data_IF_421639588563
#
_entry.id   IF_421639588563
#
_cell.length_a   1.000
_cell.length_b   1.000
_cell.length_c   1.000
_cell.angle_alpha   90.00
_cell.angle_beta   90.00
_cell.angle_gamma   90.00
#
_symmetry.space_group_name_H-M   'P 1'
#
loop_
_entity.id
_entity.type
_entity.pdbx_description
1 polymer ?
#
# COMPACT_ATOMS: atom_id res chain seq x y z
N UNK A 1 -23.94 22.44 13.32
CA UNK A 1 -22.87 21.98 12.12
C UNK A 1 -23.95 20.58 11.61
N UNK A 2 -23.86 19.47 12.10
CA UNK A 2 -24.62 18.55 11.83
C UNK A 2 -26.22 18.56 11.33
N UNK A 3 -26.94 19.51 12.33
CA UNK A 3 -28.14 19.75 12.10
C UNK A 3 -28.72 20.82 10.80
N UNK A 4 -27.52 21.78 10.76
CA UNK A 4 -27.13 22.45 9.00
C UNK A 4 -26.65 21.97 8.35
N UNK A 5 -26.10 20.51 8.13
CA UNK A 5 -25.83 19.69 7.13
C UNK A 5 -27.23 18.74 6.67
N UNK A 6 -27.73 17.88 7.50
CA UNK A 6 -28.77 17.53 7.14
C UNK A 6 -30.11 18.20 7.12
N UNK A 7 -29.92 19.58 7.43
CA UNK A 7 -31.63 20.42 6.80
C UNK A 7 -30.90 20.86 5.10
N UNK A 8 -29.88 21.13 5.39
CA UNK A 8 -29.32 21.79 4.10
C UNK A 8 -29.56 20.04 2.63
N UNK A 9 -29.45 18.84 2.93
CA UNK A 9 -29.64 17.93 1.78
C UNK A 9 -31.46 17.22 2.37
N UNK A 10 -31.87 17.76 3.56
CA UNK A 10 -33.10 17.26 3.15
C UNK A 10 -34.12 18.39 2.56
N UNK A 11 -33.42 19.06 2.02
CA UNK A 11 -34.28 20.40 1.46
C UNK A 11 -34.07 19.67 -0.32
N UNK A 12 -33.53 18.86 -1.02
CA UNK A 12 -32.89 18.23 -1.95
C UNK A 12 -33.29 17.16 -2.16
N UNK A 13 -34.19 16.24 -0.77
CA UNK A 13 -34.44 15.49 -1.33
C UNK A 13 -33.87 14.46 -0.40
N UNK A 14 -32.44 14.52 0.30
CA UNK A 14 -31.87 13.59 0.53
C UNK A 14 -32.10 12.80 1.78
N UNK A 15 -32.17 11.85 2.48
CA UNK A 15 -32.55 10.93 3.73
C UNK A 15 -31.38 11.35 4.46
N UNK A 16 -30.79 12.15 5.55
CA UNK A 16 -29.54 12.13 6.07
C UNK A 16 -29.78 11.59 7.65
N UNK A 17 -28.77 10.37 8.05
CA UNK A 17 -29.00 9.96 9.58
C UNK A 17 -27.68 11.02 10.50
N UNK A 18 -27.79 11.12 11.51
CA UNK A 18 -27.08 11.85 12.32
C UNK A 18 -26.19 11.17 13.18
N UNK A 19 -25.01 10.82 13.48
CA UNK A 19 -24.43 9.82 14.31
C UNK A 19 -23.16 11.09 15.24
N UNK A 20 -23.40 10.40 16.57
CA UNK A 20 -22.76 11.78 17.59
C UNK A 20 -21.05 11.93 17.50
N UNK A 21 -20.72 10.09 16.57
CA UNK A 21 -19.08 10.05 17.07
C UNK A 21 -18.39 9.00 15.75
N UNK A 22 -17.45 8.69 15.36
CA UNK A 22 -17.45 7.62 14.61
C UNK A 22 -17.88 6.07 15.10
N UNK A 23 -17.46 5.93 16.04
CA UNK A 23 -18.37 4.85 16.54
C UNK A 23 -19.40 4.67 16.77
N UNK A 24 -20.81 5.65 17.13
CA UNK A 24 -21.32 5.99 16.68
C UNK A 24 -22.34 5.63 15.42
N UNK A 25 -21.62 6.05 14.32
CA UNK A 25 -21.53 6.24 12.77
C UNK A 25 -21.80 5.17 12.12
N UNK A 26 -20.11 4.03 12.43
CA UNK A 26 -20.24 2.63 12.41
C UNK A 26 -21.54 1.69 12.87
N UNK A 27 -21.81 2.11 13.76
CA UNK A 27 -23.12 1.29 14.75
C UNK A 27 -24.28 1.43 13.62
N UNK A 28 -24.46 2.79 13.33
CA UNK A 28 -25.94 2.87 12.64
C UNK A 28 -25.66 2.33 11.21
N UNK A 29 -24.18 2.20 10.67
CA UNK A 29 -24.33 1.77 9.17
C UNK A 29 -24.27 0.45 9.11
N UNK A 30 -23.98 -0.45 10.07
CA UNK A 30 -24.43 -2.21 10.34
C UNK A 30 -25.58 -2.25 10.43
N UNK A 31 -26.85 -1.12 10.90
CA UNK A 31 -27.70 -1.52 10.37
C UNK A 31 -28.60 -1.05 9.51
N UNK A 32 -28.25 -0.02 9.12
CA UNK A 32 -28.35 0.98 7.93
C UNK A 32 -27.79 1.43 7.10
N UNK A 33 -27.59 0.52 5.90
CA UNK A 33 -26.37 1.28 4.98
C UNK A 33 -26.61 2.48 4.36
N UNK A 34 -25.48 3.17 4.43
CA UNK A 34 -26.02 4.65 3.29
C UNK A 34 -25.07 4.62 2.42
N UNK A 35 -25.51 5.24 1.03
CA UNK A 35 -24.41 5.80 -0.34
C UNK A 35 -23.31 6.63 0.13
N UNK A 36 -23.51 7.59 0.80
CA UNK A 36 -22.89 8.64 1.40
C UNK A 36 -22.56 8.95 2.85
N UNK A 37 -21.16 9.06 3.30
CA UNK A 37 -20.97 9.48 4.80
C UNK A 37 -20.18 10.84 4.61
N UNK A 38 -20.99 11.68 5.42
CA UNK A 38 -20.30 13.19 5.98
C UNK A 38 -19.35 12.76 7.05
N UNK A 39 -18.21 13.43 6.96
CA UNK A 39 -17.10 13.37 8.43
C UNK A 39 -16.49 14.23 8.93
N UNK A 40 -16.36 14.94 9.80
CA UNK A 40 -15.65 16.06 9.79
C UNK A 40 -13.86 15.05 10.15
N UNK A 41 -12.81 16.02 10.10
CA UNK A 41 -11.56 15.23 10.08
C UNK A 41 -11.43 15.45 11.97
N UNK A 42 -11.70 16.32 12.47
CA UNK A 42 -11.28 16.50 14.16
C UNK A 42 -12.41 16.17 14.55
N UNK A 43 -12.42 14.95 15.38
CA UNK A 43 -13.80 14.55 15.90
C UNK A 43 -12.82 13.73 17.38
N UNK A 44 -13.57 13.82 18.94
CA UNK A 44 -12.92 13.64 19.72
C UNK A 44 -13.15 11.64 19.65
N UNK A 45 -11.88 10.99 20.46
CA UNK A 45 -12.07 9.81 20.07
C UNK A 45 -11.35 9.27 18.84
N UNK A 46 -11.93 9.11 17.83
CA UNK A 46 -11.93 8.61 16.62
C UNK A 46 -11.82 9.52 15.82
N UNK A 47 -10.66 10.11 15.03
CA UNK A 47 -10.61 11.37 14.06
C UNK A 47 -11.43 10.74 12.78
N UNK A 48 -11.52 11.37 11.75
CA UNK A 48 -12.55 11.20 10.45
C UNK A 48 -11.65 10.38 9.65
N UNK A 49 -10.43 10.08 10.14
CA UNK A 49 -9.64 9.61 8.70
C UNK A 49 -9.55 8.13 9.54
N UNK A 50 -9.33 7.83 10.94
CA UNK A 50 -9.47 6.59 11.56
C UNK A 50 -11.15 5.91 11.39
N UNK A 51 -12.04 6.80 11.10
CA UNK A 51 -13.28 6.39 11.28
C UNK A 51 -13.90 5.78 9.41
N UNK A 52 -13.03 6.44 8.45
CA UNK A 52 -12.61 6.44 7.37
C UNK A 52 -11.65 4.93 6.80
N UNK A 53 -11.16 4.87 8.01
CA UNK A 53 -10.22 3.49 7.70
C UNK A 53 -11.04 2.20 8.42
N UNK A 54 -11.49 2.32 9.43
CA UNK A 54 -12.75 1.45 10.19
C UNK A 54 -13.63 1.02 9.43
N UNK A 55 -14.08 2.20 8.11
CA UNK A 55 -15.10 1.87 7.45
C UNK A 55 -14.37 1.15 6.09
N UNK A 56 -13.98 1.35 6.01
CA UNK A 56 -13.19 0.31 4.53
C UNK A 56 -12.70 -1.04 5.19
N UNK A 57 -12.72 -1.15 6.25
CA UNK A 57 -12.45 -2.45 6.88
C UNK A 57 -13.54 -3.50 7.47
N UNK A 58 -14.63 -2.68 6.94
CA UNK A 58 -16.02 -3.29 7.37
C UNK A 58 -17.01 -3.90 6.04
N UNK A 59 -16.56 -4.52 5.46
CA UNK A 59 -16.97 -5.00 4.43
C UNK A 59 -18.40 -5.03 4.59
N UNK A 60 -19.20 -5.41 5.63
CA UNK A 60 -20.51 -5.79 5.55
C UNK A 60 -21.93 -4.51 5.85
N UNK A 61 -21.18 -3.66 6.06
CA UNK A 61 -21.50 -1.91 5.78
C UNK A 61 -21.54 -1.52 4.38
N UNK A 62 -21.10 -2.22 3.27
CA UNK A 62 -20.98 -1.60 1.91
C UNK A 62 -19.59 -0.62 1.89
N UNK A 63 -19.57 0.04 0.63
CA UNK A 63 -18.34 0.94 0.59
C UNK A 63 -19.10 2.31 -0.16
N UNK A 64 -19.86 3.34 1.47
CA UNK A 64 -20.06 4.73 1.16
C UNK A 64 -19.06 5.45 0.47
N UNK A 65 -19.32 6.37 -0.19
CA UNK A 65 -18.24 7.41 -0.72
C UNK A 65 -18.46 8.43 0.48
N UNK A 66 -17.31 8.85 0.74
CA UNK A 66 -16.94 9.78 1.85
C UNK A 66 -16.38 10.96 1.28
N UNK A 67 -17.00 11.88 2.39
CA UNK A 67 -16.86 13.41 1.78
C UNK A 67 -16.25 14.11 3.38
N UNK A 68 -14.92 14.40 3.84
CA UNK A 68 -14.49 14.99 4.37
C UNK A 68 -14.56 16.56 4.59
N UNK A 69 -14.98 17.27 5.88
CA UNK A 69 -15.14 18.29 5.94
C UNK A 69 -13.98 18.99 7.19
N UNK A 70 -13.55 19.94 6.66
CA UNK A 70 -11.94 20.21 7.70
C UNK A 70 -12.48 22.02 8.14
N UNK A 71 -11.61 22.34 8.90
CA UNK A 71 -11.75 24.13 9.16
C UNK A 71 -10.24 24.68 8.77
N UNK A 72 -9.19 23.80 8.36
CA UNK A 72 -7.91 24.00 7.77
C UNK A 72 -8.09 23.96 6.36
N UNK A 73 -7.49 24.99 5.43
CA UNK A 73 -7.04 24.85 4.11
C UNK A 73 -5.56 24.68 4.50
N UNK A 74 -5.23 23.26 4.52
CA UNK A 74 -4.44 22.46 4.62
C UNK A 74 -3.59 21.51 3.17
N UNK A 75 -3.04 21.96 2.74
CA UNK A 75 -2.98 20.53 1.12
C UNK A 75 -2.59 19.36 1.48
N UNK A 76 -2.32 19.05 2.88
CA UNK A 76 -1.95 17.75 3.62
C UNK A 76 -3.04 17.07 3.91
N UNK A 77 -3.82 17.85 4.66
CA UNK A 77 -5.66 17.38 4.67
C UNK A 77 -6.07 16.56 3.60
N UNK A 78 -5.52 17.79 2.33
CA UNK A 78 -6.60 17.62 1.43
C UNK A 78 -6.00 15.90 0.57
N UNK A 79 -4.69 15.87 0.58
CA UNK A 79 -4.17 14.77 0.28
C UNK A 79 -4.37 13.41 1.21
N UNK A 80 -4.58 13.63 2.44
CA UNK A 80 -4.30 12.48 2.97
C UNK A 80 -6.23 12.27 2.78
N UNK A 81 -7.08 12.90 3.02
CA UNK A 81 -8.38 12.32 2.41
C UNK A 81 -8.59 12.18 1.16
N UNK A 82 -8.08 12.51 0.23
CA UNK A 82 -7.89 11.57 -1.65
C UNK A 82 -7.32 10.15 -0.83
N UNK A 83 -6.17 9.92 -0.34
CA UNK A 83 -5.22 8.99 -0.22
C UNK A 83 -6.17 7.61 0.67
N UNK A 84 -7.09 8.30 1.75
CA UNK A 84 -8.35 6.98 2.29
C UNK A 84 -9.33 6.62 1.76
N UNK A 85 -9.59 7.61 0.16
CA UNK A 85 -10.17 6.95 -1.05
C UNK A 85 -11.60 8.05 -0.44
N UNK A 86 -11.20 9.45 -0.13
CA UNK A 86 -12.64 10.42 -0.28
C UNK A 86 -12.84 10.62 -1.46
N UNK A 87 -13.90 10.91 -1.46
CA UNK A 87 -15.05 11.11 -2.64
C UNK A 87 -15.06 12.76 -2.93
N UNK A 88 -14.94 12.98 -1.93
CA UNK A 88 -14.65 15.09 -2.20
C UNK A 88 -14.13 15.53 -0.46
N UNK A 89 -14.44 16.64 -0.56
CA UNK A 89 -13.72 17.54 0.31
C UNK A 89 -13.93 18.75 0.46
N UNK A 90 -14.45 19.32 1.42
CA UNK A 90 -14.87 20.65 2.09
C UNK A 90 -14.32 21.18 2.93
N UNK A 91 -14.01 22.73 2.71
CA UNK A 91 -13.40 23.71 3.90
C UNK A 91 -14.31 24.44 4.82
N UNK A 92 -14.38 24.09 5.55
CA UNK A 92 -15.21 25.31 6.89
C UNK A 92 -14.47 26.54 7.00
N UNK A 93 -15.63 27.46 7.04
CA UNK A 93 -16.60 27.75 6.23
C UNK A 93 -17.73 27.35 5.17
N UNK A 94 -18.26 26.51 4.89
CA UNK A 94 -19.07 26.35 3.72
C UNK A 94 -20.31 26.50 3.74
N UNK A 95 -21.36 27.16 2.45
CA UNK A 95 -22.39 27.49 2.71
C UNK A 95 -23.33 26.33 2.16
N UNK A 96 -24.88 26.07 2.48
CA UNK A 96 -25.86 25.04 2.19
C UNK A 96 -25.50 24.98 0.67
N UNK A 97 -25.83 25.41 -0.38
CA UNK A 97 -25.24 25.45 -1.73
C UNK A 97 -23.84 24.33 -1.96
N UNK A 98 -22.70 24.54 -1.11
CA UNK A 98 -21.35 24.16 -1.42
C UNK A 98 -21.35 22.36 -1.26
N UNK A 99 -22.07 21.95 0.06
CA UNK A 99 -22.45 20.59 0.50
C UNK A 99 -23.26 20.14 -0.06
N UNK A 100 -24.25 20.44 -0.79
CA UNK A 100 -25.00 20.04 -1.63
C UNK A 100 -24.49 19.38 -2.76
N UNK A 101 -24.00 20.91 -3.58
CA UNK A 101 -22.82 20.49 -4.52
C UNK A 101 -21.91 19.43 -4.59
N UNK A 102 -21.50 19.08 -3.06
CA UNK A 102 -20.21 17.62 -3.05
C UNK A 102 -21.43 16.64 -3.19
N UNK A 103 -22.30 16.75 -2.47
CA UNK A 103 -23.17 15.49 -2.37
C UNK A 103 -23.52 14.76 -3.79
N UNK A 104 -24.20 15.74 -4.45
CA UNK A 104 -24.51 15.96 -6.30
C UNK A 104 -23.45 15.14 -6.95
N UNK A 105 -22.02 15.75 -6.73
CA UNK A 105 -20.81 15.23 -7.33
C UNK A 105 -21.00 13.70 -7.17
N UNK A 106 -20.99 13.63 -5.82
CA UNK A 106 -20.50 12.28 -5.39
C UNK A 106 -21.81 10.77 -5.90
N UNK A 107 -22.64 11.53 -5.79
CA UNK A 107 -23.86 11.23 -6.62
C UNK A 107 -24.00 10.98 -8.17
N UNK A 108 -23.57 11.70 -9.02
CA UNK A 108 -23.50 11.64 -10.20
C UNK A 108 -22.34 10.51 -10.65
N UNK A 109 -20.83 10.80 -9.76
CA UNK A 109 -19.84 9.81 -9.70
C UNK A 109 -20.22 8.48 -9.33
N UNK A 110 -21.12 8.04 -8.58
CA UNK A 110 -21.51 6.64 -8.30
C UNK A 110 -22.07 6.36 -9.12
N UNK A 111 -23.54 7.14 -10.24
CA UNK A 111 -23.67 6.55 -10.86
C UNK A 111 -23.17 6.46 -12.36
N UNK A 112 -22.60 7.21 -12.68
CA UNK A 112 -21.65 7.17 -13.68
C UNK A 112 -20.69 5.95 -13.71
N UNK A 113 -20.21 5.32 -12.36
CA UNK A 113 -19.29 3.80 -12.08
C UNK A 113 -20.68 3.15 -11.91
N UNK A 114 -21.75 3.23 -11.40
CA UNK A 114 -22.54 2.16 -12.01
C UNK A 114 -22.83 1.81 -12.86
N UNK A 115 -23.25 3.26 -14.09
CA UNK A 115 -23.25 2.83 -15.58
C UNK A 115 -22.06 2.43 -16.42
N UNK A 116 -21.03 2.65 -15.84
CA UNK A 116 -19.75 2.47 -16.15
C UNK A 116 -19.44 0.81 -15.90
N UNK A 117 -19.63 0.78 -14.51
CA UNK A 117 -19.73 -0.51 -14.49
C UNK A 117 -20.77 -1.86 -15.02
N UNK A 118 -21.86 -1.22 -15.36
CA UNK A 118 -22.52 -2.60 -15.90
C UNK A 118 -21.74 -2.13 -17.71
N UNK A 119 -21.45 -1.35 -18.14
CA UNK A 119 -20.93 -0.99 -19.45
C UNK A 119 -19.83 -1.25 -19.68
N UNK A 120 -18.81 -0.89 -18.74
CA UNK A 120 -17.21 -1.58 -18.33
C UNK A 120 -17.11 -2.75 -18.50
N UNK A 121 -18.22 -3.26 -17.26
CA UNK A 121 -18.46 -4.72 -16.74
C UNK A 121 -18.11 -5.81 -18.13
N UNK A 122 -18.81 -5.60 -19.50
CA UNK A 122 -19.30 -6.16 -20.10
C UNK A 122 -17.95 -6.32 -21.14
N UNK A 123 -17.18 -4.80 -21.21
CA UNK A 123 -16.30 -4.56 -22.18
C UNK A 123 -14.85 -4.81 -21.96
N UNK A 124 -14.77 -4.83 -20.51
CA UNK A 124 -13.50 -4.81 -19.36
C UNK A 124 -13.00 -5.75 -19.21
N UNK A 125 -14.11 -6.59 -18.97
CA UNK A 125 -13.69 -8.15 -18.88
C UNK A 125 -13.85 -8.95 -19.90
N UNK A 126 -14.23 -8.73 -21.63
CA UNK A 126 -13.95 -9.15 -22.32
C UNK A 126 -12.29 -9.45 -22.90
N UNK A 127 -11.06 -8.30 -22.39
CA UNK A 127 -10.19 -8.09 -22.72
C UNK A 127 -9.29 -8.30 -21.70
N UNK A 128 -9.64 -8.88 -20.36
CA UNK A 128 -8.69 -10.02 -19.53
C UNK A 128 -8.28 -11.18 -19.55
N UNK A 129 -7.18 -11.37 -19.33
CA UNK A 129 -6.90 -12.79 -19.48
C UNK A 129 -8.12 -13.69 -18.69
N UNK A 130 -8.19 -15.18 -19.11
CA UNK A 130 -9.42 -15.56 -18.47
C UNK A 130 -7.72 -16.60 -17.88
N UNK A 131 -8.32 -16.15 -16.65
CA UNK A 131 -7.30 -17.26 -15.73
C UNK A 131 -7.81 -18.28 -15.18
N UNK A 132 -7.55 -19.66 -15.37
CA UNK A 132 -8.55 -21.01 -15.33
C UNK A 132 -8.18 -20.98 -13.27
N UNK A 133 -9.76 -21.64 -12.64
CA UNK A 133 -9.78 -21.46 -11.34
C UNK A 133 -10.13 -20.69 -10.77
N UNK A 134 -9.93 -18.99 -11.49
CA UNK A 134 -10.46 -17.60 -10.66
C UNK A 134 -11.50 -16.87 -11.39
N UNK A 135 -12.12 -16.60 -10.70
CA UNK A 135 -13.50 -15.06 -11.28
C UNK A 135 -13.27 -13.86 -10.64
N UNK A 136 -12.40 -12.93 -11.52
CA UNK A 136 -12.37 -11.64 -11.29
C UNK A 136 -13.63 -11.22 -10.53
N UNK A 137 -13.49 -10.47 -9.10
CA UNK A 137 -14.26 -9.31 -8.09
C UNK A 137 -14.29 -8.02 -8.70
N UNK A 138 -13.53 -7.13 -8.51
CA UNK A 138 -13.40 -6.13 -9.28
C UNK A 138 -10.97 -5.75 -9.09
N UNK A 139 -10.77 -4.80 -9.47
CA UNK A 139 -9.13 -4.60 -10.02
C UNK A 139 -8.77 -3.49 -8.46
N UNK A 140 -7.64 -4.17 -8.36
CA UNK A 140 -7.09 -3.34 -6.45
C UNK A 140 -6.27 -2.15 -7.10
N UNK A 141 -5.44 -2.58 -8.08
CA UNK A 141 -4.47 -1.49 -8.74
C UNK A 141 -3.98 -2.09 -9.81
N UNK A 142 -3.03 -1.29 -9.79
CA UNK A 142 -2.33 -0.92 -11.90
C UNK A 142 -0.99 -0.60 -11.44
N UNK A 143 0.18 -1.47 -11.70
CA UNK A 143 1.63 -1.10 -11.87
C UNK A 143 1.41 -0.91 -13.47
N UNK A 144 3.28 -0.51 -13.48
CA UNK A 144 3.55 -0.47 -15.54
C UNK A 144 3.56 -1.66 -16.13
N UNK A 145 3.62 -2.72 -15.50
CA UNK A 145 3.63 -4.25 -16.36
C UNK A 145 2.56 -5.14 -15.60
N UNK A 146 1.98 -4.70 -14.52
CA UNK A 146 0.83 -5.80 -13.46
C UNK A 146 -0.73 -5.13 -13.73
N UNK A 147 -1.33 -5.65 -13.40
CA UNK A 147 -2.66 -5.63 -13.03
C UNK A 147 -2.93 -6.33 -11.93
N UNK A 148 -3.80 -5.74 -10.52
CA UNK A 148 -3.70 -6.44 -9.43
C UNK A 148 -5.23 -6.74 -9.25
N UNK A 149 -5.62 -7.65 -9.17
CA UNK A 149 -7.57 -7.74 -8.78
C UNK A 149 -7.92 -8.66 -7.54
N UNK A 150 -8.93 -8.48 -7.07
CA UNK A 150 -9.70 -9.19 -6.05
C UNK A 150 -10.11 -10.10 -7.09
N UNK A 151 -10.24 -11.61 -6.72
CA UNK A 151 -10.78 -12.60 -7.61
C UNK A 151 -10.83 -13.92 -6.13
N UNK A 152 -11.97 -14.50 -6.86
CA UNK A 152 -12.64 -15.75 -6.11
C UNK A 152 -12.12 -16.87 -7.02
N UNK A 153 -11.13 -17.44 -6.01
CA UNK A 153 -10.86 -19.14 -6.14
C UNK A 153 -11.79 -19.88 -6.64
N UNK A 154 -12.48 -20.31 -7.30
CA UNK A 154 -14.08 -21.36 -7.61
C UNK A 154 -13.89 -22.51 -6.88
N UNK A 155 -12.29 -22.70 -6.67
CA UNK A 155 -12.47 -24.02 -5.62
C UNK A 155 -12.70 -24.12 -4.31
N UNK A 156 -11.94 -23.14 -4.05
CA UNK A 156 -12.05 -23.31 -2.46
C UNK A 156 -13.03 -22.02 -2.02
N UNK A 157 -13.57 -20.82 -2.90
CA UNK A 157 -14.06 -20.21 -2.75
C UNK A 157 -13.45 -18.73 -2.07
N UNK A 158 -12.19 -19.39 -1.76
CA UNK A 158 -12.22 -17.85 -1.01
C UNK A 158 -11.19 -16.61 -1.53
N UNK A 159 -11.29 -15.50 -1.33
CA UNK A 159 -10.42 -13.88 -2.03
C UNK A 159 -9.06 -14.42 -2.04
N UNK A 160 -8.68 -14.71 -3.23
CA UNK A 160 -7.45 -13.89 -3.68
C UNK A 160 -6.83 -12.82 -3.75
N UNK A 161 -5.85 -12.28 -3.88
CA UNK A 161 -5.36 -10.80 -4.78
C UNK A 161 -4.47 -11.82 -5.83
N UNK A 162 -5.13 -11.34 -6.99
CA UNK A 162 -4.87 -11.79 -8.25
C UNK A 162 -3.83 -11.34 -9.36
N UNK A 163 -2.72 -11.09 -9.26
CA UNK A 163 -1.70 -10.13 -9.92
C UNK A 163 -1.18 -10.69 -11.52
N UNK A 164 -1.90 -9.85 -12.03
CA UNK A 164 -1.73 -10.33 -13.87
C UNK A 164 -0.66 -9.55 -14.59
N UNK A 165 0.75 -10.51 -14.87
CA UNK A 165 2.03 -9.77 -15.57
C UNK A 165 1.45 -10.07 -16.90
N UNK A 166 1.34 -8.91 -18.12
CA UNK A 166 1.12 -9.42 -19.78
C UNK A 166 2.27 -9.63 -20.29
N UNK A 167 2.42 -10.41 -21.17
CA UNK A 167 3.36 -11.40 -21.63
C UNK A 167 3.23 -10.13 -23.22
N UNK A 168 4.44 -9.58 -23.55
CA UNK A 168 4.67 -8.97 -25.11
C UNK A 168 5.56 -9.47 -25.86
N UNK A 169 4.98 -10.64 -26.54
CA UNK A 169 5.98 -11.69 -27.41
C UNK A 169 6.69 -12.80 -26.66
N UNK A 170 7.30 -13.53 -27.22
CA UNK A 170 7.99 -14.70 -26.68
C UNK A 170 9.10 -15.06 -27.36
N UNK A 171 10.47 -14.46 -27.06
CA UNK A 171 11.82 -15.03 -27.70
C UNK A 171 12.44 -15.93 -26.66
N UNK A 172 13.49 -16.22 -27.01
CA UNK A 172 14.29 -16.99 -25.97
C UNK A 172 14.48 -16.63 -24.81
N UNK A 173 14.88 -15.25 -24.77
CA UNK A 173 15.35 -14.43 -23.69
C UNK A 173 14.32 -14.27 -22.95
N UNK A 174 12.96 -13.96 -23.33
CA UNK A 174 11.65 -13.76 -22.45
C UNK A 174 11.26 -15.00 -21.75
N UNK A 175 11.67 -16.43 -22.49
CA UNK A 175 11.55 -17.87 -22.00
C UNK A 175 12.21 -17.83 -20.80
N UNK A 176 13.46 -17.96 -20.60
CA UNK A 176 14.24 -17.73 -19.37
C UNK A 176 13.99 -17.04 -18.75
N UNK A 177 13.74 -15.62 -18.91
CA UNK A 177 12.71 -14.70 -17.64
C UNK A 177 11.76 -15.15 -16.91
N UNK A 178 10.86 -16.10 -17.88
CA UNK A 178 9.77 -16.81 -17.42
C UNK A 178 9.97 -17.97 -16.46
N UNK A 179 11.20 -18.67 -16.94
CA UNK A 179 11.22 -19.83 -16.07
C UNK A 179 12.24 -19.49 -14.70
N UNK A 180 12.87 -18.64 -14.65
CA UNK A 180 13.04 -17.73 -13.37
C UNK A 180 12.19 -17.35 -12.25
N UNK A 181 11.06 -16.54 -13.39
CA UNK A 181 10.34 -16.04 -12.59
C UNK A 181 9.14 -17.16 -11.79
N UNK A 182 9.16 -18.18 -12.50
CA UNK A 182 8.53 -19.12 -11.90
C UNK A 182 9.19 -20.24 -10.65
N UNK A 183 10.75 -20.29 -10.98
CA UNK A 183 11.47 -21.12 -9.97
C UNK A 183 11.14 -19.95 -8.66
N UNK A 184 11.20 -19.04 -8.72
CA UNK A 184 11.59 -17.92 -7.35
C UNK A 184 9.80 -18.16 -6.85
N UNK A 185 9.00 -17.56 -7.57
CA UNK A 185 7.18 -18.33 -7.72
C UNK A 185 7.23 -19.47 -6.42
N UNK A 186 7.81 -20.31 -6.78
CA UNK A 186 7.85 -22.20 -6.48
C UNK A 186 8.37 -21.99 -5.16
N UNK A 187 9.58 -21.61 -4.84
CA UNK A 187 10.24 -20.97 -3.65
C UNK A 187 9.38 -20.22 -2.95
N UNK A 188 8.94 -19.20 -2.97
CA UNK A 188 7.72 -18.23 -2.33
C UNK A 188 6.44 -18.79 -1.80
N UNK A 189 6.04 -20.08 -2.50
CA UNK A 189 4.78 -20.82 -2.61
C UNK A 189 5.42 -21.88 -1.45
N UNK A 190 6.70 -21.80 -0.87
CA UNK A 190 6.50 -23.30 0.29
C UNK A 190 7.03 -22.51 1.52
N UNK A 191 6.90 -20.97 1.66
CA UNK A 191 7.60 -20.03 2.61
C UNK A 191 5.92 -19.81 3.45
N UNK A 192 6.40 -19.91 4.45
CA UNK A 192 5.02 -19.98 5.52
C UNK A 192 5.29 -19.30 6.66
N UNK A 193 5.30 -17.66 6.69
CA UNK A 193 5.62 -17.28 7.85
C UNK A 193 4.14 -15.62 8.23
N UNK A 194 4.28 -15.64 9.15
CA UNK A 194 2.72 -14.65 9.57
C UNK A 194 3.04 -13.01 8.79
N UNK A 195 4.48 -12.47 8.45
CA UNK A 195 4.47 -11.79 8.32
C UNK A 195 5.21 -11.72 6.37
N UNK A 196 5.00 -12.11 5.89
CA UNK A 196 4.95 -12.75 4.45
C UNK A 196 3.55 -13.23 3.75
N UNK A 197 3.29 -12.31 2.94
CA UNK A 197 2.13 -12.92 1.97
C UNK A 197 2.32 -13.74 1.60
N UNK A 198 1.14 -14.90 1.78
CA UNK A 198 1.17 -16.15 1.49
C UNK A 198 0.81 -16.19 -0.35
N UNK A 199 1.63 -17.30 -1.06
CA UNK A 199 1.56 -17.44 -2.55
C UNK A 199 0.57 -18.69 -2.27
N UNK A 200 -0.41 -18.49 -3.35
CA UNK A 200 -1.08 -20.00 -3.11
C UNK A 200 -1.00 -20.79 -4.44
N UNK A 201 -0.96 -20.15 -5.33
CA UNK A 201 -0.69 -20.48 -6.94
C UNK A 201 0.07 -19.09 -7.51
N UNK A 202 0.45 -19.82 -8.53
CA UNK A 202 1.31 -19.33 -9.90
C UNK A 202 1.28 -20.11 -11.43
N UNK A 203 1.16 -19.14 -12.24
CA UNK A 203 1.16 -19.93 -13.84
C UNK A 203 1.10 -18.90 -14.92
N UNK A 204 0.90 -19.69 -16.07
CA UNK A 204 1.21 -19.18 -17.20
C UNK A 204 -0.46 -19.41 -17.76
N UNK A 205 -1.01 -18.59 -18.21
CA UNK A 205 -2.20 -18.10 -18.45
C UNK A 205 -2.42 -16.79 -20.27
N UNK A 206 -3.35 -16.95 -20.46
CA UNK A 206 -3.21 -16.48 -21.96
C UNK A 206 -2.54 -15.10 -22.13
N UNK A 207 -1.33 -15.59 -22.81
CA UNK A 207 -0.55 -13.98 -22.92
C UNK A 207 -0.07 -13.02 -21.80
N UNK A 208 -0.27 -13.83 -20.59
CA UNK A 208 0.47 -13.53 -19.25
C UNK A 208 0.71 -14.47 -18.55
N UNK A 209 1.21 -13.81 -17.25
CA UNK A 209 1.87 -14.82 -16.09
C UNK A 209 1.08 -14.35 -14.87
N UNK A 210 0.46 -15.38 -13.96
CA UNK A 210 -0.25 -14.77 -12.77
C UNK A 210 0.28 -15.59 -12.07
N UNK A 211 -0.21 -14.51 -10.43
CA UNK A 211 0.24 -15.02 -8.48
C UNK A 211 -1.29 -14.54 -8.48
N UNK A 212 -1.99 -16.03 -8.01
CA UNK A 212 -2.82 -15.74 -6.48
C UNK A 212 -2.18 -15.74 -5.23
N UNK A 213 -2.33 -14.79 -4.43
CA UNK A 213 -1.96 -14.70 -3.54
C UNK A 213 -2.68 -14.10 -2.46
N UNK A 214 -2.41 -14.34 -0.92
CA UNK A 214 -3.42 -14.10 0.02
C UNK A 214 -4.40 -12.47 -0.01
N UNK A 215 -5.18 -12.39 0.19
CA UNK A 215 -5.57 -10.96 0.34
C UNK A 215 -5.71 -10.15 1.74
N UNK A 216 -5.21 -9.25 1.50
CA UNK A 216 -4.47 -8.55 2.75
C UNK A 216 -5.58 -7.41 2.37
N UNK A 217 -6.86 -6.96 3.21
CA UNK A 217 -7.83 -6.05 3.13
C UNK A 217 -7.37 -4.80 3.96
N UNK A 218 -6.07 -4.82 4.62
CA UNK A 218 -6.16 -3.93 5.40
C UNK A 218 -5.06 -2.94 5.43
N UNK A 219 -5.46 -2.08 3.82
CA UNK A 219 -4.06 -1.31 3.13
C UNK A 219 -2.55 -1.37 2.91
N UNK A 220 -1.83 -0.87 2.94
CA UNK A 220 -0.13 -0.62 2.94
C UNK A 220 -0.04 0.35 3.94
N UNK A 221 1.46 0.26 4.60
CA UNK A 221 2.03 1.19 5.32
C UNK A 221 2.16 2.30 5.32
N UNK A 222 1.91 2.82 3.96
CA UNK A 222 1.54 4.07 3.95
C UNK A 222 1.03 4.88 4.83
N UNK A 223 -0.34 4.35 5.12
CA UNK A 223 -1.55 4.83 5.52
C UNK A 223 -1.09 5.15 6.83
N UNK A 224 -0.73 4.55 7.60
CA UNK A 224 -0.07 4.34 8.96
C UNK A 224 0.93 5.24 8.97
N UNK A 225 1.92 5.32 8.03
CA UNK A 225 3.09 5.88 8.36
C UNK A 225 2.38 8.18 7.85
N UNK A 226 1.28 7.90 7.42
CA UNK A 226 0.72 9.03 7.01
C UNK A 226 -0.17 9.88 8.47
N UNK A 227 -0.51 8.37 8.83
CA UNK A 227 -1.07 8.73 10.33
C UNK A 227 -0.50 9.47 10.93
N UNK A 228 0.83 9.28 11.11
CA UNK A 228 1.83 9.04 12.43
C UNK A 228 2.10 8.24 13.45
N UNK A 229 2.92 7.57 13.01
CA UNK A 229 3.11 6.49 14.01
C UNK A 229 4.16 6.85 15.49
N UNK A 230 3.46 6.27 16.70
CA UNK A 230 4.08 6.35 17.29
C UNK A 230 5.74 5.30 17.72
N UNK A 231 6.52 5.70 18.34
CA UNK A 231 7.88 4.97 18.19
C UNK A 231 7.89 3.73 18.53
N UNK A 232 7.06 3.10 19.17
CA UNK A 232 7.13 2.06 19.34
C UNK A 232 6.29 0.83 18.82
N UNK A 233 5.44 1.35 17.88
CA UNK A 233 4.74 0.70 17.04
C UNK A 233 5.52 0.89 15.24
N UNK A 234 6.39 2.09 15.48
CA UNK A 234 7.02 1.40 14.37
C UNK A 234 8.02 0.60 14.68
N UNK A 235 8.58 1.01 15.21
CA UNK A 235 9.61 -0.28 16.88
C UNK A 235 9.13 -2.13 16.08
N UNK A 236 7.98 -2.12 16.26
CA UNK A 236 7.41 -3.14 16.55
C UNK A 236 7.05 -3.97 15.04
N UNK A 237 6.85 -2.24 14.09
CA UNK A 237 6.33 -2.71 12.31
C UNK A 237 7.81 -3.53 11.64
N UNK A 238 9.06 -2.24 12.14
CA UNK A 238 10.36 -2.65 11.81
C UNK A 238 10.73 -4.18 11.96
N UNK A 239 10.20 -4.77 13.41
CA UNK A 239 10.77 -5.74 14.29
C UNK A 239 9.79 -7.02 12.91
N UNK A 240 9.09 -6.71 12.83
CA UNK A 240 7.52 -7.47 11.87
C UNK A 240 8.33 -7.91 11.01
N UNK A 241 9.01 -7.07 10.00
CA UNK A 241 9.55 -6.57 8.63
C UNK A 241 10.79 -7.46 8.47
N UNK A 242 11.93 -7.38 9.45
CA UNK A 242 12.80 -7.93 9.65
C UNK A 242 12.42 -9.13 9.73
N UNK A 243 11.15 -9.39 10.28
CA UNK A 243 11.23 -11.58 10.86
C UNK A 243 11.06 -11.67 9.40
N UNK A 244 9.66 -11.23 8.30
CA UNK A 244 9.70 -11.39 7.28
C UNK A 244 10.83 -11.93 6.65
N UNK A 245 12.12 -10.79 6.32
CA UNK A 245 13.06 -10.46 5.77
C UNK A 245 14.10 -11.58 6.06
N UNK A 246 14.06 -12.08 7.00
CA UNK A 246 14.64 -13.63 7.48
C UNK A 246 14.25 -14.58 7.30
N UNK A 247 13.23 -14.83 6.53
CA UNK A 247 12.46 -15.95 6.60
C UNK A 247 12.64 -15.84 4.65
N UNK A 248 12.82 -14.59 4.23
CA UNK A 248 12.67 -15.02 2.33
C UNK A 248 14.13 -14.93 2.21
N UNK A 249 15.38 -14.15 2.92
CA UNK A 249 16.44 -14.52 2.34
C UNK A 249 16.82 -16.13 3.02
N UNK A 250 16.46 -16.98 4.19
CA UNK A 250 16.67 -18.16 4.52
C UNK A 250 16.18 -18.79 3.05
N UNK A 251 14.93 -18.35 2.59
CA UNK A 251 14.82 -19.14 1.47
C UNK A 251 15.91 -18.89 -0.26
N UNK A 252 16.54 -18.21 0.12
CA UNK A 252 17.38 -17.86 -1.01
C UNK A 252 16.91 -16.70 -1.98
N UNK A 253 16.14 -15.88 -1.20
CA UNK A 253 15.25 -14.93 -2.31
C UNK A 253 15.37 -13.83 -1.88
N UNK A 254 15.79 -12.35 -2.24
CA UNK A 254 16.08 -10.83 -2.07
C UNK A 254 14.99 -10.26 -2.43
N UNK A 255 14.43 -9.24 -1.95
CA UNK A 255 13.06 -8.96 -2.16
C UNK A 255 13.32 -7.43 -2.98
N UNK A 256 14.28 -6.80 -2.91
CA UNK A 256 14.48 -5.94 -3.67
C UNK A 256 14.11 -4.90 -4.22
N UNK A 257 12.71 -4.07 -3.64
CA UNK A 257 11.89 -3.63 -3.65
C UNK A 257 11.03 -3.21 -2.27
N UNK A 258 11.72 -3.38 -0.91
CA UNK A 258 11.14 -2.89 0.13
C UNK A 258 10.75 -1.69 -0.30
N UNK A 259 9.18 -0.92 0.16
CA UNK A 259 8.69 0.07 0.21
C UNK A 259 7.62 0.27 1.07
N UNK A 260 6.73 1.13 1.64
CA UNK A 260 5.83 1.48 2.46
C UNK A 260 4.32 0.47 1.61
N UNK A 261 4.38 0.99 0.66
CA UNK A 261 3.93 0.15 -0.93
C UNK A 261 3.50 -1.22 -0.67
N UNK A 262 4.67 -2.08 -0.64
CA UNK A 262 4.65 -3.38 -0.79
C UNK A 262 4.59 -4.25 0.84
N UNK A 263 4.44 -3.16 1.70
CA UNK A 263 4.15 -3.50 3.22
C UNK A 263 2.45 -3.48 3.40
N UNK A 264 1.77 -4.70 3.25
CA UNK A 264 0.16 -4.43 3.70
C UNK A 264 -0.12 -4.76 5.20
N UNK A 265 -1.11 -4.79 5.30
CA UNK A 265 -1.74 -4.60 6.55
C UNK A 265 -2.72 -5.80 6.64
N UNK A 266 -2.34 -6.88 7.88
CA UNK A 266 -3.70 -7.80 8.10
C UNK A 266 -4.81 -6.77 8.78
N UNK A 267 -6.41 -7.50 9.10
CA UNK A 267 -7.40 -6.87 9.77
C UNK A 267 -7.19 -6.82 10.99
N UNK A 268 -5.91 -7.74 11.65
CA UNK A 268 -5.58 -7.82 12.99
C UNK A 268 -4.56 -6.90 12.94
N UNK A 269 -4.01 -6.63 12.55
CA UNK A 269 -2.96 -4.76 12.39
C UNK A 269 -1.84 -5.48 12.03
N UNK A 270 -1.16 -6.81 12.04
CA UNK A 270 -0.23 -6.88 11.45
C UNK A 270 1.09 -6.40 10.04
N UNK A 271 1.84 -6.24 9.92
CA UNK A 271 2.38 -5.77 8.96
C UNK A 271 2.81 -7.07 8.49
N UNK A 272 2.58 -7.22 6.77
CA UNK A 272 3.12 -8.17 6.40
C UNK A 272 4.04 -8.05 4.48
N UNK A 273 5.03 -8.59 4.02
CA UNK A 273 5.65 -8.18 2.78
C UNK A 273 5.18 -9.00 2.31
N UNK A 274 4.49 -8.28 0.77
CA UNK A 274 3.82 -8.43 -0.16
C UNK A 274 4.03 -8.23 -1.89
N UNK A 275 4.21 -8.32 -2.34
CA UNK A 275 4.76 -7.99 -3.97
C UNK A 275 6.26 -7.69 -3.73
N UNK A 276 6.99 -8.96 -3.93
CA UNK A 276 8.12 -9.20 -4.39
C UNK A 276 8.51 -9.00 -5.26
N UNK A 277 10.08 -7.82 -5.91
CA UNK A 277 10.47 -7.40 -6.67
C UNK A 277 10.76 -7.95 -7.83
N UNK A 278 10.66 -9.42 -7.68
CA UNK A 278 10.58 -10.14 -9.02
C UNK A 278 9.66 -9.78 -10.91
N UNK A 279 8.81 -9.41 -10.42
CA UNK A 279 7.93 -8.91 -11.93
C UNK A 279 9.16 -7.64 -12.40
N UNK A 280 10.10 -6.81 -11.34
CA UNK A 280 10.83 -6.00 -11.98
C UNK A 280 12.03 -6.66 -12.53
N UNK A 281 12.58 -7.72 -12.47
CA UNK A 281 13.45 -8.08 -13.33
C UNK A 281 12.98 -8.87 -14.71
N UNK A 282 12.09 -9.32 -14.37
CA UNK A 282 11.31 -10.13 -15.99
C UNK A 282 10.73 -8.80 -16.63
N UNK A 283 10.46 -7.56 -16.03
CA UNK A 283 10.58 -6.23 -16.81
C UNK A 283 11.50 -5.72 -17.39
N UNK A 284 12.80 -6.03 -16.24
CA UNK A 284 14.02 -5.60 -17.23
C UNK A 284 14.73 -6.44 -18.22
N UNK A 285 14.64 -7.83 -18.06
CA UNK A 285 14.56 -8.93 -19.05
C UNK A 285 13.51 -8.95 -20.04
N UNK A 286 12.55 -8.20 -20.15
CA UNK A 286 11.62 -8.86 -21.30
C UNK A 286 11.67 -7.40 -22.34
N UNK A 287 12.95 -6.69 -22.08
CA UNK A 287 13.19 -4.80 -22.70
C UNK A 287 12.15 -4.25 -23.16
N UNK A 288 11.08 -4.51 -21.91
CA UNK A 288 10.04 -2.99 -21.69
C UNK A 288 10.81 -2.07 -21.82
N UNK A 289 10.66 -1.20 -22.62
CA UNK A 289 11.48 -0.06 -23.42
C UNK A 289 12.26 0.64 -21.72
N UNK A 290 13.61 0.66 -22.34
CA UNK A 290 14.18 1.94 -21.26
C UNK A 290 13.88 2.91 -20.90
N UNK A 291 12.60 3.36 -21.06
CA UNK A 291 11.71 4.70 -20.51
C UNK A 291 10.75 4.09 -19.52
N UNK A 292 10.35 2.44 -19.53
CA UNK A 292 9.42 2.25 -18.07
C UNK A 292 10.73 1.67 -17.27
N UNK A 293 12.08 1.64 -17.36
CA UNK A 293 12.95 1.53 -16.16
C UNK A 293 13.53 2.83 -15.34
N UNK A 294 12.51 3.94 -15.22
CA UNK A 294 12.58 5.06 -14.75
C UNK A 294 11.02 5.46 -13.78
N UNK A 295 10.42 3.70 -14.07
CA UNK A 295 8.82 4.47 -12.88
C UNK A 295 9.14 4.01 -11.82
N UNK A 296 9.81 4.66 -11.10
CA UNK A 296 9.96 4.90 -9.52
C UNK A 296 10.60 5.43 -9.22
N UNK A 297 10.43 6.57 -8.49
CA UNK A 297 11.97 7.37 -7.41
C UNK A 297 12.49 6.58 -6.89
N UNK A 298 13.93 6.41 -6.64
CA UNK A 298 14.51 5.45 -5.91
C UNK A 298 15.08 5.77 -4.59
N UNK A 299 13.41 6.08 -3.60
CA UNK A 299 13.75 6.39 -2.51
C UNK A 299 14.03 5.43 -1.10
N UNK A 300 14.16 3.87 -1.56
CA UNK A 300 14.74 2.99 -1.02
C UNK A 300 15.56 2.27 -1.24
N UNK A 301 16.45 2.69 -2.21
CA UNK A 301 17.19 2.66 -3.04
C UNK A 301 18.85 2.12 -2.29
N UNK A 302 19.27 1.15 -2.04
CA UNK A 302 20.82 0.83 -1.67
C UNK A 302 22.18 1.39 -2.46
N UNK A 303 22.92 1.55 -1.56
CA UNK A 303 23.76 2.40 -2.32
C UNK A 303 24.69 1.60 -3.18
N UNK A 304 24.49 -0.43 -2.91
CA UNK A 304 24.96 -0.96 -3.93
C UNK A 304 23.84 -0.99 -5.40
N UNK A 305 22.47 -1.19 -5.15
CA UNK A 305 21.87 -0.92 -6.08
C UNK A 305 22.37 0.35 -6.78
N UNK A 306 22.65 1.57 -6.23
CA UNK A 306 22.45 3.03 -7.47
C UNK A 306 23.78 2.65 -7.43
N UNK A 307 25.10 1.75 -7.43
CA UNK A 307 25.88 1.31 -7.84
C UNK A 307 26.32 0.46 -9.36
N UNK A 308 25.01 -0.25 -9.22
CA UNK A 308 24.80 -1.65 -10.19
C UNK A 308 25.42 -2.91 -9.75
N UNK A 309 26.19 -2.79 -8.42
CA UNK A 309 27.00 -3.47 -8.08
C UNK A 309 26.45 -4.95 -7.44
N UNK A 310 26.69 -5.83 -7.08
CA UNK A 310 26.68 -6.77 -6.02
C UNK A 310 25.23 -6.75 -5.21
N UNK A 311 23.89 -7.04 -5.51
CA UNK A 311 22.40 -6.62 -4.84
C UNK A 311 22.41 -8.10 -4.13
N UNK A 312 22.18 -8.23 -2.59
CA UNK A 312 21.96 -9.28 -1.93
C UNK A 312 21.32 -8.83 -0.54
N UNK A 313 21.19 -9.80 0.38
CA UNK A 313 20.20 -9.27 1.47
C UNK A 313 20.27 -8.79 1.94
N UNK A 314 21.55 -7.77 1.99
CA UNK A 314 22.38 -6.71 2.71
C UNK A 314 21.30 -5.11 1.47
N UNK A 315 21.24 -5.59 1.26
CA UNK A 315 20.74 -4.40 0.33
C UNK A 315 18.90 -3.91 0.56
N UNK A 316 18.10 -5.23 0.91
CA UNK A 316 17.35 -4.89 1.95
C UNK A 316 17.15 -4.71 3.61
N UNK A 317 18.33 -4.86 4.29
CA UNK A 317 18.74 -4.12 5.53
C UNK A 317 18.46 -2.86 5.34
N UNK A 318 19.54 -2.47 4.29
CA UNK A 318 19.10 -0.89 3.90
C UNK A 318 18.24 -0.19 4.02
N UNK A 319 17.23 -0.98 2.60
CA UNK A 319 15.79 -0.63 2.85
C UNK A 319 15.00 -0.66 3.79
N UNK A 320 15.19 -1.59 4.54
CA UNK A 320 14.37 -1.22 6.30
C UNK A 320 14.96 -0.28 6.70
N UNK A 321 15.87 0.30 7.03
CA UNK A 321 16.73 1.10 7.47
C UNK A 321 16.02 2.37 7.33
N UNK A 322 15.74 2.63 5.53
CA UNK A 322 15.35 4.27 5.27
C UNK A 322 13.69 3.88 5.53
N UNK A 323 12.89 2.69 5.49
CA UNK A 323 11.88 2.20 5.78
C UNK A 323 11.14 2.62 7.58
N UNK A 324 12.12 2.01 8.59
CA UNK A 324 11.80 2.30 9.50
C UNK A 324 12.34 4.02 10.11
N UNK A 325 13.54 4.65 9.09
CA UNK A 325 13.48 6.12 9.16
C UNK A 325 12.24 6.69 8.93
N UNK A 326 11.59 6.55 8.03
CA UNK A 326 10.17 7.22 7.65
C UNK A 326 9.30 6.88 8.51
N UNK A 327 8.88 5.70 9.04
CA UNK A 327 8.21 5.40 10.35
C UNK A 327 8.22 6.20 11.71
N UNK A 328 9.54 5.99 12.13
CA UNK A 328 9.80 7.31 12.80
C UNK A 328 9.88 8.45 12.82
N UNK A 329 10.01 9.46 11.73
CA UNK A 329 9.37 10.51 11.14
C UNK A 329 8.61 10.98 10.19
N UNK A 330 8.03 10.00 9.77
CA UNK A 330 7.07 10.90 8.94
C UNK A 330 7.92 11.28 7.37
N UNK A 331 8.87 11.00 7.66
CA UNK A 331 9.64 11.66 6.28
C UNK A 331 10.72 10.88 5.70
N UNK A 332 10.95 10.56 4.51
CA UNK A 332 12.33 10.07 4.16
C UNK A 332 13.43 10.76 4.56
N UNK A 333 14.60 9.79 4.66
CA UNK A 333 16.00 10.05 5.10
C UNK A 333 16.25 11.28 3.80
N UNK A 334 15.96 10.91 2.48
CA UNK A 334 16.78 11.24 1.19
C UNK A 334 15.62 11.88 0.46
N UNK A 335 15.69 13.54 0.17
CA UNK A 335 14.66 13.65 -0.98
C UNK A 335 15.53 14.75 -2.18
N UNK A 336 15.08 14.41 -3.64
CA UNK A 336 15.56 14.73 -4.49
C UNK A 336 15.16 15.28 -5.80
N UNK A 337 14.75 16.57 -6.17
CA UNK A 337 14.46 16.65 -7.59
C UNK A 337 14.92 15.92 -8.98
N UNK A 338 15.43 14.90 -8.90
CA UNK A 338 16.25 14.16 -10.11
C UNK A 338 16.27 12.26 -9.45
N UNK A 339 16.31 11.46 -10.19
CA UNK A 339 16.58 10.15 -9.67
C UNK A 339 18.50 9.82 -9.48
N UNK A 340 19.09 10.59 -10.25
CA UNK A 340 20.50 10.78 -9.77
C UNK A 340 20.90 11.75 -8.78
N UNK A 341 20.49 12.99 -8.90
CA UNK A 341 20.39 13.81 -7.14
C UNK A 341 20.40 12.57 -6.19
N UNK A 342 18.91 11.94 -5.88
CA UNK A 342 18.67 10.89 -4.89
C UNK A 342 19.16 10.03 -4.38
N UNK A 343 19.74 9.35 -5.96
CA UNK A 343 20.45 8.09 -6.11
C UNK A 343 22.33 8.66 -5.24
N UNK A 344 22.70 10.06 -5.62
CA UNK A 344 23.88 10.05 -5.46
C UNK A 344 23.32 10.88 -3.51
N UNK A 345 22.18 10.72 -2.94
CA UNK A 345 22.22 10.95 -1.57
C UNK A 345 22.47 9.84 -0.75
N UNK A 346 21.82 8.56 -1.43
CA UNK A 346 21.79 7.41 -0.82
C UNK A 346 23.61 6.39 -0.97
N UNK A 347 24.46 7.11 -2.25
CA UNK A 347 25.60 6.99 -2.08
C UNK A 347 26.27 7.93 -1.13
N UNK A 348 26.24 8.99 -0.48
CA UNK A 348 27.14 9.68 -0.23
C UNK A 348 26.57 10.91 0.87
N UNK A 349 25.47 11.11 0.83
CA UNK A 349 24.44 12.00 1.91
C UNK A 349 24.75 11.06 3.40
N UNK A 350 25.35 11.92 4.65
CA UNK A 350 25.20 11.32 6.26
C UNK A 350 23.78 10.84 6.34
N UNK A 351 23.80 9.84 6.98
CA UNK A 351 21.95 9.69 8.00
C UNK A 351 21.87 10.64 8.49
N UNK A 352 20.70 11.43 8.14
CA UNK A 352 19.71 12.58 8.95
C UNK A 352 20.03 12.02 10.12
N UNK A 353 19.60 12.95 11.16
CA UNK A 353 19.31 13.02 12.76
C UNK A 353 17.63 12.69 13.03
N UNK A 354 17.52 11.68 13.77
CA UNK A 354 15.98 11.54 14.49
C UNK A 354 15.65 12.67 14.93
N UNK A 355 14.49 13.04 15.21
CA UNK A 355 13.56 14.03 16.26
C UNK A 355 14.20 13.51 17.42
N UNK A 356 13.73 14.53 18.82
CA UNK A 356 14.38 13.97 19.83
C UNK A 356 13.08 12.89 20.37
N UNK A 357 12.10 12.96 19.70
CA UNK A 357 11.10 11.99 20.74
C UNK A 357 11.60 10.30 19.91
N UNK A 358 12.47 10.22 18.96
CA UNK A 358 13.05 9.11 18.74
C UNK A 358 14.69 8.86 18.60
N UNK A 359 15.51 9.42 19.15
CA UNK A 359 16.39 9.54 19.06
C UNK A 359 17.33 7.93 19.73
N UNK A 360 16.43 7.61 20.77
CA UNK A 360 17.08 6.87 21.55
C UNK A 360 17.31 5.49 19.92
N UNK A 361 16.82 5.24 18.84
CA UNK A 361 16.93 4.62 17.83
C UNK A 361 17.81 4.95 16.14
N UNK A 362 18.29 6.10 17.04
CA UNK A 362 19.81 6.36 16.13
C UNK A 362 20.71 5.52 15.90
N UNK A 363 20.85 4.80 17.01
CA UNK A 363 22.04 3.77 16.84
C UNK A 363 21.99 2.59 15.50
N UNK A 364 20.49 1.80 15.82
CA UNK A 364 19.97 0.99 15.37
C UNK A 364 19.73 1.58 13.40
N UNK A 365 19.33 2.92 13.17
CA UNK A 365 19.02 3.29 11.64
C UNK A 365 20.40 3.83 11.22
N UNK A 366 21.47 4.26 11.97
CA UNK A 366 22.73 4.15 11.49
C UNK A 366 23.26 2.52 11.29
N UNK A 367 23.67 1.78 11.91
CA UNK A 367 24.01 0.41 11.92
C UNK A 367 22.81 -0.31 10.24
N UNK A 368 21.56 -0.02 10.47
CA UNK A 368 21.08 -0.27 9.20
C UNK A 368 20.91 0.38 7.98
N UNK A 369 21.17 1.72 8.17
CA UNK A 369 21.66 2.77 6.38
C UNK A 369 22.91 2.68 6.67
N UNK A 370 23.93 2.13 6.59
CA UNK A 370 25.20 1.81 6.65
C UNK A 370 25.81 2.52 5.11
N UNK A 371 26.48 3.34 5.11
CA UNK A 371 26.90 3.24 3.34
C UNK A 371 27.83 2.22 2.76
N UNK A 372 28.35 1.51 3.50
CA UNK A 372 29.43 0.06 3.66
C UNK A 372 28.17 -1.19 4.30
N UNK A 373 28.62 -2.22 3.38
CA UNK A 373 27.89 -3.02 3.93
C UNK A 373 28.51 -3.88 4.62
N UNK A 374 30.06 -3.97 5.05
CA UNK A 374 30.86 -4.15 6.37
C UNK A 374 30.34 -3.60 7.71
N UNK A 375 29.84 -2.08 7.59
CA UNK A 375 29.36 -1.74 8.49
C UNK A 375 27.71 -2.13 9.00
N UNK A 376 27.00 -2.50 8.16
CA UNK A 376 25.49 -3.35 8.33
C UNK A 376 25.56 -4.30 9.54
N UNK A 377 23.97 -4.46 9.51
CA UNK A 377 23.77 -5.70 10.48
C UNK A 377 24.27 -6.88 9.83
N UNK A 378 24.59 -7.80 9.65
CA UNK A 378 25.15 -9.32 9.31
C UNK A 378 24.13 -9.44 8.14
N UNK A 379 22.93 -9.92 8.78
CA UNK A 379 21.96 -10.41 8.45
C UNK A 379 20.02 -10.22 9.30
N UNK A 380 19.12 -10.43 8.42
CA UNK A 380 17.51 -9.80 8.96
C UNK A 380 17.47 -10.52 10.24
N UNK A 381 18.42 -11.60 10.97
CA UNK A 381 17.71 -11.40 12.34
C UNK A 381 18.48 -10.65 13.68
N UNK A 382 19.70 -10.39 12.84
CA UNK A 382 20.91 -8.99 13.70
C UNK A 382 19.96 -7.84 13.33
N UNK A 383 19.80 -7.60 12.37
CA UNK A 383 18.58 -6.49 12.04
C UNK A 383 17.53 -6.53 13.04
N UNK A 384 16.55 -7.22 13.16
CA UNK A 384 15.83 -7.37 14.33
C UNK A 384 16.28 -7.54 15.82
N UNK A 385 16.98 -8.32 16.00
CA UNK A 385 17.84 -7.88 17.33
C UNK A 385 18.13 -6.59 17.97
N UNK A 386 18.71 -5.89 17.09
CA UNK A 386 18.90 -4.56 16.95
C UNK A 386 17.83 -3.81 17.00
N UNK A 387 16.97 -3.51 16.26
CA UNK A 387 15.57 -2.97 16.55
C UNK A 387 15.03 -3.32 17.92
N UNK A 388 14.69 -4.32 18.55
CA UNK A 388 14.61 -5.11 19.63
C UNK A 388 14.74 -4.27 20.61
N UNK A 389 16.33 -4.23 20.82
CA UNK A 389 17.08 -3.93 21.68
C UNK A 389 17.52 -2.49 22.22
N UNK A 390 16.92 -1.85 20.99
CA UNK A 390 16.72 -0.16 20.92
C UNK A 390 16.33 0.67 22.53
N UNK A 391 15.47 -0.18 23.10
CA UNK A 391 14.22 0.48 24.11
C UNK A 391 15.19 -0.21 25.43
N UNK A 392 16.11 -1.07 25.83
CA UNK A 392 16.90 -1.18 26.94
C UNK A 392 18.26 -0.78 26.71
#
# INVERSE_FOLDING_TARGET
>A
MREFIARSLALRGHEALMARSGEDALRQLRKRPTDIVITDIRMPHMDGFSFARALRRETAIGQPDIIFVSSLDEREHYRRAMHVGAADFLVKPFKSQEIADAVTRCVEARDARKGEAQSRGEHALENLPRIQGYEIVQKLGEGAASLVFLATHIASREQHALKILKLQGIDTSTQEAINRFMAEYDMLSQLSHPHVARVHEHGIGDRCLFIGMEYLPGGDLRLDIEAGMSPQLAQKRAAEIASALAAIHAAGIIHRDLKPANILMRMTGEAVIADFGIAKQLGSALALTRHDMAVGTPYYMSPEQARGSNVGPHSDIYALGVLYFEMLTGRRPYEGNTPNELMGKHLHAPIPLLPTRAAMYQRVIDKLMAKDVADRCANADAARAAILSAVE
#
